data_IF_240520895195
#
_entry.id   IF_240520895195
#
_cell.length_a   1.000
_cell.length_b   1.000
_cell.length_c   1.000
_cell.angle_alpha   90.00
_cell.angle_beta   90.00
_cell.angle_gamma   90.00
#
_symmetry.space_group_name_H-M   'P 1'
#
loop_
_entity.id
_entity.type
_entity.pdbx_description
1 polymer ?
#
# COMPACT_ATOMS: atom_id res chain seq x y z
N UNK A 1 12.22 5.56 -9.92
CA UNK A 1 12.56 4.77 -8.67
C UNK A 1 11.70 4.50 -8.06
N UNK A 2 11.56 3.00 -7.60
CA UNK A 2 10.28 3.59 -6.34
C UNK A 2 10.95 3.71 -5.31
N UNK A 3 10.28 3.36 -4.04
CA UNK A 3 10.38 3.83 -2.52
C UNK A 3 8.92 3.30 -2.08
N UNK A 4 9.54 1.94 -1.21
CA UNK A 4 8.50 1.11 -0.35
C UNK A 4 8.87 2.19 1.14
N UNK A 5 7.67 1.77 2.14
CA UNK A 5 7.73 2.44 3.00
C UNK A 5 7.16 1.13 3.99
N UNK A 6 8.44 0.00 4.54
CA UNK A 6 8.40 -0.99 5.13
C UNK A 6 8.44 -0.83 6.60
N UNK A 7 9.17 0.68 6.97
CA UNK A 7 9.76 0.53 8.45
C UNK A 7 9.87 1.90 8.60
N UNK A 8 9.38 2.52 9.53
CA UNK A 8 10.18 4.19 9.74
C UNK A 8 11.44 4.20 9.57
N UNK A 9 12.28 3.44 9.68
CA UNK A 9 13.53 3.64 9.11
C UNK A 9 13.52 3.44 7.55
N UNK A 10 12.72 3.29 6.87
CA UNK A 10 12.77 3.86 5.56
C UNK A 10 12.98 5.26 5.17
N UNK A 11 12.35 6.00 6.20
CA UNK A 11 12.05 7.75 6.07
C UNK A 11 13.72 8.12 6.67
N UNK A 12 14.21 9.29 5.91
CA UNK A 12 15.01 9.88 6.59
C UNK A 12 13.96 11.03 7.26
N UNK A 13 14.55 11.37 8.06
CA UNK A 13 13.71 12.71 9.31
C UNK A 13 13.60 13.69 8.28
N UNK A 14 13.81 14.13 7.68
CA UNK A 14 12.85 15.44 6.73
C UNK A 14 11.67 14.50 5.69
N UNK A 15 11.91 13.36 5.09
CA UNK A 15 10.77 12.91 4.63
C UNK A 15 9.73 12.82 5.20
N UNK A 16 10.18 12.15 6.72
CA UNK A 16 8.88 12.18 7.89
C UNK A 16 7.93 13.32 7.83
N UNK A 17 8.65 14.21 8.26
CA UNK A 17 8.53 15.23 8.23
C UNK A 17 7.63 16.31 7.41
N UNK A 18 8.23 15.99 6.82
CA UNK A 18 7.23 16.38 4.99
C UNK A 18 5.63 15.15 4.69
N UNK A 19 5.78 14.40 5.12
CA UNK A 19 4.50 13.42 5.06
C UNK A 19 3.40 14.13 6.06
N UNK A 20 4.06 14.35 7.74
CA UNK A 20 2.95 14.79 8.75
C UNK A 20 2.46 16.19 7.81
N UNK A 21 3.67 17.47 7.63
CA UNK A 21 3.11 18.64 6.63
C UNK A 21 1.99 18.48 5.72
N UNK A 22 2.52 17.37 4.72
CA UNK A 22 1.04 16.88 3.71
C UNK A 22 0.02 16.84 4.34
N UNK A 23 -0.16 15.83 5.17
CA UNK A 23 -1.11 14.99 5.76
C UNK A 23 -2.34 16.61 6.46
N UNK A 24 -1.33 17.32 7.04
CA UNK A 24 -2.19 18.43 7.75
C UNK A 24 -2.63 19.31 6.33
N UNK A 25 -1.81 19.65 5.40
CA UNK A 25 -2.26 20.20 4.33
C UNK A 25 -3.75 19.47 3.72
N UNK A 26 -3.51 18.29 3.45
CA UNK A 26 -4.63 17.73 2.87
C UNK A 26 -5.90 17.60 3.87
N UNK A 27 -5.86 17.51 5.16
CA UNK A 27 -7.09 17.58 6.03
C UNK A 27 -7.31 19.35 6.00
N UNK A 28 -6.95 20.02 5.90
CA UNK A 28 -7.05 21.12 5.77
C UNK A 28 -7.70 21.49 4.63
N UNK A 29 -7.43 21.16 3.43
CA UNK A 29 -8.18 21.79 2.18
C UNK A 29 -8.51 20.43 1.54
N UNK A 30 -9.51 19.43 1.20
CA UNK A 30 -8.80 17.90 1.00
C UNK A 30 -9.25 18.19 -0.53
N UNK A 31 -10.18 19.44 -0.64
CA UNK A 31 -10.37 19.55 -2.57
C UNK A 31 -9.39 19.59 -3.82
N UNK A 32 -8.41 20.70 -2.71
CA UNK A 32 -6.58 20.34 -3.71
C UNK A 32 -6.44 19.04 -3.99
N UNK A 33 -6.47 18.10 -3.09
CA UNK A 33 -6.00 16.92 -3.38
C UNK A 33 -7.01 15.10 -4.17
N UNK A 34 -8.12 15.83 -4.62
CA UNK A 34 -9.35 15.39 -5.12
C UNK A 34 -8.98 14.42 -6.30
N UNK A 35 -7.61 14.81 -7.03
CA UNK A 35 -7.25 14.18 -8.33
C UNK A 35 -5.84 13.73 -8.35
N UNK A 36 -5.61 14.09 -7.24
CA UNK A 36 -3.54 13.66 -6.82
C UNK A 36 -3.43 12.10 -7.35
N UNK A 37 -4.07 11.31 -7.09
CA UNK A 37 -3.72 9.63 -7.53
C UNK A 37 -5.19 9.19 -8.31
N UNK A 38 -5.02 10.11 -9.25
CA UNK A 38 -6.20 9.62 -10.35
C UNK A 38 -6.00 8.88 -11.41
N UNK A 39 -6.49 7.84 -11.53
CA UNK A 39 -6.60 6.23 -12.12
C UNK A 39 -5.28 5.38 -11.88
N UNK A 40 -5.08 5.47 -10.61
CA UNK A 40 -4.02 4.83 -9.55
C UNK A 40 -4.94 3.72 -9.00
N UNK A 41 -4.21 2.35 -8.97
CA UNK A 41 -4.83 1.36 -8.50
C UNK A 41 -4.07 1.35 -6.93
N UNK A 42 -4.54 0.55 -6.02
CA UNK A 42 -3.62 0.26 -5.08
C UNK A 42 -4.19 -1.12 -4.56
N UNK A 43 -3.07 -2.37 -4.81
CA UNK A 43 -4.18 -3.52 -4.23
C UNK A 43 -3.13 -3.85 -2.68
N UNK A 44 -4.21 -3.95 -2.29
CA UNK A 44 -4.90 -4.39 -0.38
C UNK A 44 -4.70 -5.41 -0.23
N UNK A 45 -3.59 -6.17 0.34
CA UNK A 45 -3.28 -6.96 0.89
C UNK A 45 -3.53 -7.58 2.22
N UNK A 46 -4.49 -8.22 2.27
CA UNK A 46 -4.69 -8.42 3.98
C UNK A 46 -5.17 -10.24 4.36
N UNK A 47 -3.65 -10.59 4.77
CA UNK A 47 -3.64 -11.80 5.09
C UNK A 47 -4.10 -11.83 7.05
N UNK A 48 -3.90 -10.48 7.12
CA UNK A 48 -5.02 -10.53 8.37
C UNK A 48 -6.15 -9.51 8.42
N UNK A 49 -7.00 -9.56 8.41
CA UNK A 49 -8.88 -8.62 8.71
C UNK A 49 -8.22 -7.42 9.44
N UNK A 50 -8.68 -6.55 9.53
CA UNK A 50 -8.72 -5.35 10.17
C UNK A 50 -9.58 -4.47 9.06
N UNK A 51 -10.78 -4.19 9.85
CA UNK A 51 -11.65 -3.06 9.11
C UNK A 51 -11.14 -1.76 9.34
N UNK A 52 -10.30 -1.19 10.03
CA UNK A 52 -10.15 -0.17 10.21
C UNK A 52 -8.87 0.74 9.05
N UNK A 53 -7.83 -0.54 8.98
CA UNK A 53 -6.60 -0.37 8.37
C UNK A 53 -7.55 -0.19 6.46
N UNK A 54 -8.75 -1.51 6.03
CA UNK A 54 -9.21 -1.71 4.88
C UNK A 54 -10.12 0.20 5.09
N UNK A 55 -10.67 0.30 5.68
CA UNK A 55 -11.83 1.29 5.20
C UNK A 55 -10.77 2.32 4.74
N UNK A 56 -9.36 3.03 5.91
CA UNK A 56 -8.68 4.13 5.59
C UNK A 56 -8.00 4.31 4.33
N UNK A 57 -7.48 2.78 4.22
CA UNK A 57 -7.04 3.29 2.87
C UNK A 57 -7.94 3.28 1.65
N UNK A 58 -9.13 2.30 1.88
CA UNK A 58 -9.58 2.07 0.66
C UNK A 58 -10.61 3.80 0.28
N UNK A 59 -11.28 4.19 1.72
CA UNK A 59 -11.72 5.58 1.02
C UNK A 59 -10.62 6.48 0.75
N UNK A 60 -9.42 6.58 1.64
CA UNK A 60 -8.27 7.44 0.89
C UNK A 60 -8.20 7.05 -0.33
N UNK A 61 -7.82 6.01 -0.36
CA UNK A 61 -7.79 6.32 -2.47
C UNK A 61 -8.84 7.15 -3.11
N UNK A 62 -10.20 6.53 -2.91
CA UNK A 62 -11.18 7.24 -3.33
C UNK A 62 -10.88 8.58 -3.31
N UNK A 63 -10.60 9.20 -1.96
CA UNK A 63 -11.00 10.46 -1.78
C UNK A 63 -9.77 11.24 -2.89
N UNK A 64 -8.49 10.61 -2.93
CA UNK A 64 -8.29 11.00 -3.68
C UNK A 64 -7.70 10.82 -5.29
N UNK A 65 -8.88 10.40 -5.70
CA UNK A 65 -9.42 10.15 -7.13
C UNK A 65 -8.60 8.92 -7.53
N UNK A 66 -8.14 7.49 -6.76
CA UNK A 66 -7.54 6.17 -7.19
C UNK A 66 -8.99 5.69 -6.65
N UNK A 67 -8.30 3.82 -6.76
CA UNK A 67 -9.17 2.83 -5.90
C UNK A 67 -8.41 2.01 -5.72
N UNK A 68 -8.72 0.86 -4.38
CA UNK A 68 -8.04 0.24 -3.81
C UNK A 68 -8.74 -0.76 -3.98
N UNK A 69 -8.25 -2.06 -4.57
CA UNK A 69 -8.77 -3.55 -4.41
C UNK A 69 -8.52 -4.28 -3.44
N UNK A 70 -9.19 -4.79 -2.56
CA UNK A 70 -9.01 -5.56 -1.59
C UNK A 70 -9.03 -6.95 -1.57
N UNK A 71 -8.23 -7.66 -1.14
CA UNK A 71 -7.71 -9.21 -1.73
C UNK A 71 -7.64 -9.52 0.01
N UNK A 72 -8.88 -10.48 0.15
CA UNK A 72 -8.63 -11.21 1.03
C UNK A 72 -7.87 -12.56 1.20
N UNK A 73 -7.62 -13.02 2.75
CA UNK A 73 -6.75 -14.11 2.62
C UNK A 73 -7.33 -14.78 1.52
N UNK A 74 -8.33 -15.54 1.62
CA UNK A 74 -9.10 -15.95 0.49
C UNK A 74 -8.88 -16.28 -0.63
N UNK A 75 -8.50 -14.71 -1.16
CA UNK A 75 -8.21 -14.57 -2.41
C UNK A 75 -6.89 -14.82 -2.67
N UNK A 76 -5.96 -14.67 -1.46
CA UNK A 76 -4.53 -14.51 -2.14
C UNK A 76 -3.94 -15.56 -0.58
N UNK A 77 -3.16 -16.71 -0.85
CA UNK A 77 -3.13 -17.52 -0.13
C UNK A 77 -1.70 -17.47 0.05
N UNK A 78 -1.06 -16.36 -0.03
CA UNK A 78 0.86 -16.78 -0.46
C UNK A 78 1.31 -17.34 0.66
N UNK A 79 2.85 -17.83 -0.05
CA UNK A 79 3.58 -18.89 0.56
C UNK A 79 3.14 -20.20 0.85
N UNK A 80 1.61 -20.18 0.67
CA UNK A 80 1.06 -21.65 0.22
C UNK A 80 0.57 -22.57 -1.32
N UNK A 81 -0.16 -21.73 -1.70
CA UNK A 81 -0.68 -21.31 -2.79
C UNK A 81 -0.07 -21.04 -4.02
N UNK A 82 0.88 -19.87 -3.91
CA UNK A 82 1.58 -18.55 -4.41
C UNK A 82 2.50 -18.48 -3.61
N UNK A 83 3.81 -18.05 -4.58
CA UNK A 83 5.13 -18.02 -4.03
C UNK A 83 4.92 -16.07 -3.56
N UNK A 84 5.07 -15.63 -2.95
CA UNK A 84 5.20 -14.16 -2.43
C UNK A 84 5.75 -13.49 -3.78
N UNK A 85 6.79 -14.45 -4.35
CA UNK A 85 7.49 -13.52 -5.42
C UNK A 85 6.44 -13.24 -6.99
N UNK A 86 5.70 -14.79 -6.85
CA UNK A 86 4.78 -14.75 -8.19
C UNK A 86 3.91 -13.87 -8.01
N UNK A 87 3.53 -13.78 -6.79
CA UNK A 87 2.32 -12.75 -6.72
C UNK A 87 3.01 -11.31 -6.51
N UNK A 88 3.80 -10.60 -6.58
CA UNK A 88 4.97 -9.46 -6.73
C UNK A 88 4.72 -9.13 -8.13
N UNK A 89 5.25 -10.18 -8.99
CA UNK A 89 5.30 -9.83 -10.50
C UNK A 89 3.98 -9.79 -11.17
N UNK A 90 3.34 -10.66 -10.46
CA UNK A 90 1.41 -10.86 -11.36
C UNK A 90 1.29 -8.95 -11.03
N UNK A 91 1.31 -8.80 -9.60
CA UNK A 91 0.52 -7.48 -9.31
C UNK A 91 1.30 -6.41 -10.02
N UNK A 92 2.32 -6.36 -9.98
CA UNK A 92 2.84 -4.94 -10.69
C UNK A 92 2.43 -4.77 -12.13
N UNK A 93 1.88 -5.60 -12.76
CA UNK A 93 1.57 -5.35 -14.35
C UNK A 93 0.01 -4.42 -14.16
N UNK A 94 -0.39 -4.40 -12.94
CA UNK A 94 -1.52 -4.13 -12.93
C UNK A 94 -1.94 -2.97 -12.19
N UNK A 95 -1.17 -2.75 -10.78
CA UNK A 95 -1.74 -1.85 -9.92
C UNK A 95 -0.30 -0.82 -9.83
N UNK A 96 -0.60 0.45 -9.57
CA UNK A 96 0.16 0.94 -9.29
C UNK A 96 1.06 1.14 -7.74
N UNK A 97 0.53 0.08 -6.49
CA UNK A 97 1.10 0.35 -5.37
C UNK A 97 0.54 -1.23 -4.86
N UNK A 98 1.41 -1.46 -3.68
CA UNK A 98 0.64 -2.87 -2.83
C UNK A 98 0.42 -1.97 -1.63
N UNK A 99 -0.36 -2.57 -0.43
CA UNK A 99 -0.02 -1.84 0.87
C UNK A 99 -0.48 -2.99 1.17
N UNK A 100 -0.20 -3.98 2.43
CA UNK A 100 -0.10 -5.52 2.43
C UNK A 100 0.17 -5.10 4.40
N UNK A 101 -0.43 -5.84 4.70
CA UNK A 101 -1.06 -6.20 6.23
C UNK A 101 -0.81 -8.20 6.83
N UNK A 102 -0.06 -8.09 6.76
CA UNK A 102 0.59 -9.70 7.56
C UNK A 102 1.40 -9.77 8.77
N UNK A 103 1.09 -11.03 9.15
CA UNK A 103 1.61 -11.41 10.07
C UNK A 103 3.42 -11.57 10.21
N UNK A 104 4.16 -12.04 8.79
CA UNK A 104 5.65 -11.99 8.92
C UNK A 104 5.70 -10.67 8.19
N UNK A 105 6.96 -10.56 8.68
CA UNK A 105 7.88 -9.03 8.22
C UNK A 105 8.66 -9.73 7.12
N UNK A 106 9.17 -10.60 6.87
CA UNK A 106 9.84 -11.72 6.07
C UNK A 106 9.20 -11.53 4.53
N UNK A 107 7.60 -12.08 4.65
CA UNK A 107 6.93 -11.85 3.76
C UNK A 107 6.80 -10.49 2.81
N UNK A 108 6.74 -9.27 3.58
CA UNK A 108 6.79 -8.24 3.01
C UNK A 108 8.31 -7.79 2.40
N UNK A 109 9.10 -8.12 3.26
CA UNK A 109 10.46 -7.98 2.16
C UNK A 109 10.44 -9.01 0.99
N UNK A 110 10.13 -9.43 1.18
CA UNK A 110 10.33 -10.68 -0.28
C UNK A 110 9.15 -10.15 -1.38
N UNK A 111 7.71 -9.74 -0.73
CA UNK A 111 6.80 -8.66 -1.46
C UNK A 111 7.87 -7.50 -2.12
N UNK A 112 8.46 -7.06 -1.07
CA UNK A 112 9.18 -6.09 -1.50
C UNK A 112 10.34 -6.18 -2.60
N UNK A 113 10.95 -7.10 -2.83
CA UNK A 113 12.25 -7.33 -3.62
C UNK A 113 11.84 -7.55 -4.77
N UNK A 114 10.48 -8.35 -4.75
CA UNK A 114 10.39 -9.02 -5.88
C UNK A 114 9.24 -8.27 -7.11
N UNK A 115 8.62 -7.07 -6.62
CA UNK A 115 7.72 -6.09 -7.47
C UNK A 115 8.73 -4.57 -7.76
N UNK A 116 8.11 -4.25 -8.68
CA UNK A 116 8.50 -2.80 -9.31
C UNK A 116 7.74 -1.80 -8.76
N UNK A 117 6.96 -2.26 -8.14
CA UNK A 117 5.54 -1.13 -7.21
C UNK A 117 6.32 -0.60 -6.02
N UNK A 118 5.71 0.34 -5.36
CA UNK A 118 5.85 0.74 -4.12
C UNK A 118 5.06 0.08 -3.18
N UNK A 119 5.80 -0.49 -1.99
CA UNK A 119 5.28 -1.54 -1.30
C UNK A 119 5.41 -0.87 0.16
N UNK A 120 3.92 -0.97 0.77
CA UNK A 120 3.08 -0.16 1.86
C UNK A 120 3.09 -1.69 2.65
N UNK A 121 3.61 -1.27 3.99
CA UNK A 121 3.46 -2.25 5.34
C UNK A 121 2.02 -1.76 6.28
N UNK A 122 1.25 -2.04 6.17
CA UNK A 122 0.15 -1.41 7.08
C UNK A 122 -0.33 -2.02 8.51
N UNK A 123 1.07 -3.20 8.86
CA UNK A 123 0.51 -3.88 9.91
C UNK A 123 1.03 -2.19 11.46
#
# INVERSE_FOLDING_TARGET
>A
MKKDFITIHDLSQYEFYEILDLTKKMKKNPEKYRSALKDKILAMIFQKPSLRTRMTFEVGMLQLGGEGIYLAPSDIQMGSRESVRDIGKNLERWVDGIMIRTFGHDIILDLAESTRVPVINAL
#
